data_IF_011844173581
#
_entry.id   IF_011844173581
#
_cell.length_a   1.000
_cell.length_b   1.000
_cell.length_c   1.000
_cell.angle_alpha   90.00
_cell.angle_beta   90.00
_cell.angle_gamma   90.00
#
_symmetry.space_group_name_H-M   'P 1'
#
loop_
_entity.id
_entity.type
_entity.pdbx_description
1 polymer ?
#
# COMPACT_ATOMS: atom_id res chain seq x y z
N UNK A 1 -27.28 -6.44 11.77
CA UNK A 1 -25.57 -5.93 11.44
C UNK A 1 -25.66 -5.95 10.04
N UNK A 2 -25.77 -5.14 9.41
CA UNK A 2 -25.09 -5.77 7.61
C UNK A 2 -23.40 -5.59 8.11
N UNK A 3 -22.72 -6.95 7.97
CA UNK A 3 -21.27 -7.28 7.77
C UNK A 3 -20.76 -5.79 6.61
N UNK A 4 -20.13 -5.01 6.90
CA UNK A 4 -19.07 -4.12 6.37
C UNK A 4 -18.59 -4.73 5.07
N UNK A 5 -18.95 -4.89 4.04
CA UNK A 5 -17.74 -5.50 3.07
C UNK A 5 -16.85 -4.98 3.30
N UNK A 6 -16.10 -6.37 3.48
CA UNK A 6 -14.65 -6.12 4.09
C UNK A 6 -13.52 -5.78 2.51
N UNK A 7 -14.35 -5.79 1.31
CA UNK A 7 -13.38 -5.53 -0.06
C UNK A 7 -12.92 -3.73 0.06
N UNK A 8 -11.45 -3.99 -0.51
CA UNK A 8 -11.39 -2.76 -0.49
C UNK A 8 -12.17 -2.60 -2.10
N UNK A 9 -12.41 -1.12 -2.35
CA UNK A 9 -12.81 -0.85 -3.33
C UNK A 9 -11.95 -0.61 -4.19
N UNK A 10 -12.62 -1.29 -5.61
CA UNK A 10 -11.40 -1.13 -6.58
C UNK A 10 -11.02 0.48 -6.99
N UNK A 11 -9.99 1.12 -6.78
CA UNK A 11 -9.37 2.26 -7.24
C UNK A 11 -9.05 2.40 -8.53
N UNK A 12 -9.17 3.10 -9.36
CA UNK A 12 -7.99 3.64 -10.11
C UNK A 12 -6.91 4.75 -9.42
N UNK A 13 -5.59 4.73 -9.62
CA UNK A 13 -5.08 5.44 -9.09
C UNK A 13 -3.65 6.31 -10.61
N UNK A 14 -3.64 7.48 -10.18
CA UNK A 14 -2.80 7.98 -10.97
C UNK A 14 -1.29 8.14 -10.36
N UNK A 15 -0.60 7.23 -11.62
CA UNK A 15 1.05 7.26 -10.74
C UNK A 15 2.25 7.43 -11.76
N UNK A 16 3.27 8.54 -10.63
CA UNK A 16 4.15 9.05 -11.42
C UNK A 16 4.63 7.46 -12.41
N UNK A 17 5.37 8.54 -13.80
CA UNK A 17 5.90 7.06 -14.18
C UNK A 17 6.72 6.31 -14.30
N UNK A 18 7.98 7.34 -13.27
CA UNK A 18 9.32 6.30 -12.77
C UNK A 18 8.61 5.23 -11.80
N UNK A 19 7.50 6.24 -11.23
CA UNK A 19 6.91 4.57 -9.87
C UNK A 19 6.03 3.33 -10.46
N UNK A 20 5.35 3.48 -12.00
CA UNK A 20 4.57 2.75 -12.53
C UNK A 20 5.70 1.71 -12.99
N UNK A 21 6.98 2.19 -13.69
CA UNK A 21 7.95 1.00 -14.16
C UNK A 21 8.75 0.13 -13.00
N UNK A 22 9.02 1.14 -11.32
CA UNK A 22 9.14 -0.14 -10.58
C UNK A 22 8.60 -0.81 -10.28
N UNK A 23 6.52 -0.13 -10.07
CA UNK A 23 5.77 -1.85 -9.38
C UNK A 23 5.57 -2.47 -10.54
N UNK A 24 6.03 -2.32 -11.67
CA UNK A 24 5.88 -4.13 -12.78
C UNK A 24 7.10 -4.43 -12.04
N UNK A 25 8.22 -3.69 -12.27
CA UNK A 25 9.07 -4.41 -12.28
C UNK A 25 9.41 -5.54 -10.80
N UNK A 26 8.80 -4.44 -9.86
CA UNK A 26 9.34 -5.41 -8.39
C UNK A 26 8.17 -6.30 -8.21
N UNK A 27 6.64 -6.37 -8.28
CA UNK A 27 5.71 -7.23 -8.52
C UNK A 27 5.95 -8.27 -9.52
N UNK A 28 6.43 -8.25 -10.52
CA UNK A 28 7.34 -9.26 -11.10
C UNK A 28 8.51 -9.96 -10.93
N UNK A 29 9.38 -9.59 -9.63
CA UNK A 29 10.16 -10.13 -9.41
C UNK A 29 9.93 -10.89 -8.30
N UNK A 30 9.11 -10.09 -7.30
CA UNK A 30 8.11 -10.87 -6.34
C UNK A 30 7.01 -11.83 -6.26
N UNK A 31 7.04 -12.22 -7.99
CA UNK A 31 5.72 -12.93 -8.52
C UNK A 31 4.22 -12.70 -7.89
N UNK A 32 4.05 -11.47 -8.02
CA UNK A 32 2.70 -10.92 -7.08
C UNK A 32 2.41 -10.13 -7.91
N UNK A 33 0.69 -9.87 -7.98
CA UNK A 33 0.16 -8.72 -9.06
C UNK A 33 0.38 -7.16 -7.83
N UNK A 34 0.27 -6.20 -9.25
CA UNK A 34 0.51 -5.20 -9.07
C UNK A 34 0.09 -4.38 -8.37
N UNK A 35 -1.43 -5.08 -8.37
CA UNK A 35 -2.38 -4.71 -7.19
C UNK A 35 -1.80 -5.31 -5.44
N UNK A 36 -1.61 -6.38 -4.96
CA UNK A 36 -1.30 -7.30 -4.07
C UNK A 36 0.14 -6.51 -3.59
N UNK A 37 1.62 -6.15 -4.35
CA UNK A 37 2.44 -5.10 -4.67
C UNK A 37 1.97 -3.71 -3.95
N UNK A 38 0.94 -3.10 -4.31
CA UNK A 38 0.72 -1.52 -4.02
C UNK A 38 0.10 -1.58 -2.76
N UNK A 39 -0.77 -2.85 -2.38
CA UNK A 39 -1.62 -2.66 -1.36
C UNK A 39 -0.42 -2.87 -0.11
N UNK A 40 0.46 -4.18 -0.26
CA UNK A 40 1.47 -4.07 1.13
C UNK A 40 2.09 -2.99 0.61
N UNK A 41 3.03 -2.43 -0.11
CA UNK A 41 3.66 -0.72 0.45
C UNK A 41 3.07 -0.15 0.99
N UNK A 42 1.34 -0.09 0.62
CA UNK A 42 0.83 0.58 1.37
C UNK A 42 0.46 0.50 3.09
N UNK A 43 0.09 -0.57 3.30
CA UNK A 43 0.26 -1.23 4.75
C UNK A 43 1.20 -1.28 5.45
N UNK A 44 2.65 -1.27 4.65
CA UNK A 44 3.72 -1.17 5.80
C UNK A 44 4.07 0.51 5.76
N UNK A 45 3.70 1.21 4.76
CA UNK A 45 4.06 2.86 5.25
C UNK A 45 2.93 3.65 5.95
N UNK A 46 1.55 2.97 6.50
CA UNK A 46 1.07 3.58 7.41
C UNK A 46 1.83 3.14 8.40
N UNK A 47 1.90 1.47 8.90
CA UNK A 47 2.79 0.92 10.25
C UNK A 47 4.05 2.04 10.43
N UNK A 48 4.88 2.11 9.56
CA UNK A 48 5.87 3.15 9.81
C UNK A 48 5.26 4.36 10.42
N UNK A 49 4.58 5.09 9.56
CA UNK A 49 3.67 6.47 9.99
C UNK A 49 3.27 5.90 11.39
N UNK A 50 2.17 5.18 11.89
CA UNK A 50 1.51 4.87 12.88
C UNK A 50 2.58 5.09 14.12
N UNK A 51 4.16 4.57 13.89
CA UNK A 51 5.15 4.09 14.92
C UNK A 51 6.02 5.81 15.08
N UNK A 52 6.06 6.22 13.53
CA UNK A 52 6.60 7.62 14.10
C UNK A 52 5.82 8.59 14.71
N UNK A 53 4.16 8.30 14.91
CA UNK A 53 3.63 9.29 15.49
C UNK A 53 4.03 8.98 17.34
N UNK A 54 3.49 7.57 17.42
CA UNK A 54 3.57 7.44 18.48
C UNK A 54 4.79 7.39 19.49
N UNK A 55 6.01 7.90 18.87
CA UNK A 55 7.52 7.93 19.10
C UNK A 55 7.22 9.51 19.09
N UNK A 56 7.04 10.42 18.35
CA UNK A 56 6.76 11.91 18.64
C UNK A 56 5.92 12.38 19.99
N UNK A 57 4.66 11.60 20.14
CA UNK A 57 4.05 11.87 21.50
C UNK A 57 4.49 11.77 22.76
N UNK A 58 5.48 10.60 22.94
CA UNK A 58 6.37 10.58 23.61
C UNK A 58 7.32 11.12 24.45
N UNK A 59 7.94 12.06 23.69
CA UNK A 59 8.99 13.51 24.17
C UNK A 59 8.40 14.47 24.76
#
# INVERSE_FOLDING_TARGET
MRKKDMTWPQISIRVHPELRDKIISFSEAEKMTQAEFCRLAIEEKIYQLEDEVKNEESL
#
